data_IF_406022917834
#
_entry.id   IF_406022917834
#
_cell.length_a   1.000
_cell.length_b   1.000
_cell.length_c   1.000
_cell.angle_alpha   90.00
_cell.angle_beta   90.00
_cell.angle_gamma   90.00
#
_symmetry.space_group_name_H-M   'P 1'
#
loop_
_entity.id
_entity.type
_entity.pdbx_description
1 polymer ?
#
# COMPACT_ATOMS: atom_id res chain seq x y z
N UNK A 1 -22.25 32.36 41.92
CA UNK A 1 -22.33 32.15 40.45
C UNK A 1 -21.50 30.99 40.52
N UNK A 2 -21.74 30.58 39.81
CA UNK A 2 -20.78 28.97 39.70
C UNK A 2 -20.72 29.06 37.88
N UNK A 3 -19.29 29.16 37.51
CA UNK A 3 -18.41 29.66 36.47
C UNK A 3 -18.82 27.83 35.17
N UNK A 4 -19.40 28.02 34.22
CA UNK A 4 -19.67 26.75 33.03
C UNK A 4 -18.01 25.83 33.01
N UNK A 5 -18.14 25.23 33.27
CA UNK A 5 -17.23 23.96 33.11
C UNK A 5 -16.75 24.19 32.00
N UNK A 6 -15.74 24.28 31.20
CA UNK A 6 -15.48 23.83 29.90
C UNK A 6 -15.15 22.56 29.55
N UNK A 7 -16.53 21.78 28.71
CA UNK A 7 -16.47 20.49 28.27
C UNK A 7 -14.79 20.53 27.42
N UNK A 8 -14.15 19.73 27.75
CA UNK A 8 -12.97 18.91 26.99
C UNK A 8 -13.39 18.05 26.05
N UNK A 9 -13.97 18.51 24.71
CA UNK A 9 -13.58 17.56 23.70
C UNK A 9 -12.72 16.27 24.06
N UNK A 10 -12.99 15.12 24.15
CA UNK A 10 -12.02 14.20 23.95
C UNK A 10 -11.47 14.30 22.52
N UNK A 11 -9.91 14.23 22.19
CA UNK A 11 -8.69 13.99 21.58
C UNK A 11 -9.22 13.27 20.28
N UNK A 12 -10.08 12.47 20.73
CA UNK A 12 -10.37 11.14 19.54
C UNK A 12 -11.57 12.14 18.81
N UNK A 13 -12.25 12.63 18.90
CA UNK A 13 -13.61 13.03 18.40
C UNK A 13 -13.15 14.61 17.71
N UNK A 14 -11.92 14.87 18.08
CA UNK A 14 -11.69 15.89 17.11
C UNK A 14 -10.63 14.91 15.38
N UNK A 15 -9.83 13.86 15.90
CA UNK A 15 -9.78 12.78 14.99
C UNK A 15 -10.72 12.81 14.11
N UNK A 16 -11.82 11.95 14.39
CA UNK A 16 -12.69 11.84 13.94
C UNK A 16 -13.60 12.80 12.85
N UNK A 17 -13.80 14.10 13.43
CA UNK A 17 -14.35 15.20 13.04
C UNK A 17 -13.42 15.69 11.72
N UNK A 18 -12.14 15.83 11.79
CA UNK A 18 -11.16 16.26 10.57
C UNK A 18 -11.04 15.08 9.52
N UNK A 19 -11.21 13.85 10.34
CA UNK A 19 -11.21 12.39 9.21
C UNK A 19 -12.62 12.91 8.35
N UNK A 20 -13.76 12.89 9.02
CA UNK A 20 -15.11 13.18 8.21
C UNK A 20 -15.18 14.19 7.50
N UNK A 21 -14.70 15.70 7.84
CA UNK A 21 -14.11 17.01 7.11
C UNK A 21 -13.56 16.37 5.50
N UNK A 22 -12.45 15.58 5.62
CA UNK A 22 -11.39 14.88 4.83
C UNK A 22 -12.12 14.40 3.93
N UNK A 23 -13.15 13.34 4.49
CA UNK A 23 -14.24 12.38 3.48
C UNK A 23 -15.33 13.64 2.86
N UNK A 24 -15.74 14.76 3.14
CA UNK A 24 -16.15 15.38 2.77
C UNK A 24 -15.77 16.07 1.68
N UNK A 25 -14.25 16.43 1.62
CA UNK A 25 -13.35 16.76 0.46
C UNK A 25 -12.89 15.56 -0.31
N UNK A 26 -13.11 14.21 -0.45
CA UNK A 26 -12.80 13.26 -0.80
C UNK A 26 -13.43 13.29 -1.55
N UNK A 27 -15.44 13.37 -1.08
CA UNK A 27 -15.72 13.00 -2.16
C UNK A 27 -15.99 14.43 -3.63
N UNK A 28 -15.17 15.25 -3.17
CA UNK A 28 -15.17 16.10 -4.17
C UNK A 28 -13.61 15.60 -5.36
N UNK A 29 -12.86 15.07 -4.93
CA UNK A 29 -11.62 14.40 -5.59
C UNK A 29 -12.11 13.29 -6.42
N UNK A 30 -13.72 12.84 -6.17
CA UNK A 30 -14.34 12.09 -7.56
C UNK A 30 -14.44 12.37 -8.74
N UNK A 31 -13.46 12.76 -9.26
CA UNK A 31 -13.44 13.24 -10.83
C UNK A 31 -12.13 12.89 -11.70
N UNK A 32 -10.94 12.69 -10.88
CA UNK A 32 -9.84 12.37 -11.55
C UNK A 32 -9.31 11.08 -12.10
N UNK A 33 -10.80 10.06 -11.70
CA UNK A 33 -10.39 8.75 -12.42
C UNK A 33 -9.06 7.93 -12.00
N UNK A 34 -9.08 6.89 -12.90
CA UNK A 34 -7.19 6.85 -12.79
C UNK A 34 -6.47 7.52 -13.55
N UNK A 35 -4.88 7.90 -13.67
CA UNK A 35 -4.77 8.68 -14.68
C UNK A 35 -5.13 7.79 -16.00
N UNK A 36 -4.73 8.29 -17.18
CA UNK A 36 -5.70 8.05 -18.23
C UNK A 36 -4.29 7.55 -19.32
N UNK A 37 -4.30 6.13 -19.30
CA UNK A 37 -3.38 5.39 -19.50
C UNK A 37 -3.51 3.91 -18.84
N UNK A 38 -3.33 3.96 -17.56
CA UNK A 38 -2.70 2.33 -17.02
C UNK A 38 -4.61 1.62 -16.20
N UNK A 39 -5.23 0.39 -17.20
CA UNK A 39 -6.32 0.06 -16.07
C UNK A 39 -5.79 -0.21 -14.29
N UNK A 40 -6.46 0.21 -13.73
CA UNK A 40 -6.11 -0.57 -11.67
C UNK A 40 -5.61 -2.02 -12.03
N UNK A 41 -4.95 -2.17 -10.97
CA UNK A 41 -4.73 -3.68 -10.53
C UNK A 41 -5.72 -4.05 -10.14
N UNK A 42 -6.16 -5.47 -10.07
CA UNK A 42 -7.17 -6.07 -9.67
C UNK A 42 -7.14 -5.80 -8.10
N UNK A 43 -5.83 -6.07 -7.47
CA UNK A 43 -5.97 -5.50 -6.19
C UNK A 43 -6.42 -4.13 -5.80
N UNK A 44 -5.83 -3.25 -6.83
CA UNK A 44 -6.19 -2.01 -6.30
C UNK A 44 -7.76 -1.70 -6.56
N UNK A 45 -8.29 -2.24 -8.09
CA UNK A 45 -10.02 -2.61 -7.65
C UNK A 45 -10.18 -2.95 -6.43
N UNK A 46 -10.15 -4.05 -6.37
CA UNK A 46 -10.89 -4.59 -4.94
C UNK A 46 -10.62 -3.92 -4.04
N UNK A 47 -9.27 -2.93 -3.24
CA UNK A 47 -9.69 -1.91 -2.83
C UNK A 47 -10.52 -1.36 -2.40
N UNK A 48 -10.74 -0.57 -4.01
CA UNK A 48 -11.71 0.43 -4.20
C UNK A 48 -13.15 -0.16 -4.24
N UNK A 49 -13.10 -1.17 -4.42
CA UNK A 49 -14.76 -1.97 -3.86
C UNK A 49 -15.34 -1.55 -2.66
N UNK A 50 -14.11 -2.08 -1.57
CA UNK A 50 -14.34 -2.33 -0.36
C UNK A 50 -14.79 -0.80 0.48
N UNK A 51 -14.12 0.34 -0.29
CA UNK A 51 -14.56 1.57 0.41
C UNK A 51 -15.44 2.08 -0.28
N UNK A 52 -16.13 1.49 -1.39
CA UNK A 52 -17.09 1.91 -1.87
C UNK A 52 -18.09 1.39 -1.67
N UNK A 53 -18.32 -0.03 -0.99
CA UNK A 53 -18.98 -0.49 -0.07
C UNK A 53 -19.10 0.07 0.95
N UNK A 54 -18.51 0.43 1.50
CA UNK A 54 -18.97 0.98 2.90
C UNK A 54 -19.61 2.65 2.61
N UNK A 55 -19.75 3.33 1.58
CA UNK A 55 -20.19 4.36 1.42
C UNK A 55 -22.05 3.94 1.71
N UNK A 56 -21.98 2.91 1.56
CA UNK A 56 -23.73 2.04 1.93
C UNK A 56 -24.24 1.56 2.94
N UNK A 57 -23.15 0.53 3.78
CA UNK A 57 -23.10 -0.51 4.59
C UNK A 57 -22.47 0.56 5.72
N UNK A 58 -23.09 -0.26 7.13
CA UNK A 58 -22.57 0.24 8.08
C UNK A 58 -21.00 -0.99 7.84
N UNK A 59 -20.24 -0.08 9.08
CA UNK A 59 -18.93 -0.27 8.83
C UNK A 59 -18.23 -1.97 9.10
N UNK A 60 -19.11 -2.12 10.39
CA UNK A 60 -18.90 -3.98 10.85
C UNK A 60 -19.41 -4.46 9.80
N UNK A 61 -20.90 -4.43 9.15
CA UNK A 61 -20.65 -5.36 7.95
C UNK A 61 -19.92 -5.84 6.55
N UNK A 62 -18.98 -4.51 6.44
CA UNK A 62 -17.81 -4.65 5.64
C UNK A 62 -16.82 -5.35 6.30
N UNK A 63 -16.81 -4.99 7.45
CA UNK A 63 -15.35 -5.62 7.69
C UNK A 63 -15.34 -7.64 7.90
N UNK A 64 -17.00 -7.71 8.00
CA UNK A 64 -17.01 -9.25 8.29
C UNK A 64 -17.01 -9.75 6.85
N UNK A 65 -17.96 -8.92 5.96
CA UNK A 65 -17.99 -9.17 4.67
C UNK A 65 -16.79 -9.57 3.88
N UNK A 66 -15.81 -9.01 4.22
CA UNK A 66 -14.25 -9.34 3.08
C UNK A 66 -12.90 -9.29 4.50
N UNK A 67 -13.82 -9.94 5.51
CA UNK A 67 -13.23 -10.91 6.68
C UNK A 67 -11.67 -9.90 6.85
N UNK A 68 -11.76 -8.14 6.88
CA UNK A 68 -10.67 -7.30 7.34
C UNK A 68 -10.36 -7.20 8.90
N UNK A 69 -9.92 -6.83 9.36
CA UNK A 69 -9.67 -6.03 10.11
C UNK A 69 -10.37 -4.56 10.42
N UNK A 70 -10.17 -4.17 11.27
CA UNK A 70 -10.74 -2.27 11.32
C UNK A 70 -9.59 -1.66 11.26
N UNK A 71 -8.48 -1.88 12.25
CA UNK A 71 -7.35 -1.57 12.00
C UNK A 71 -6.56 -1.41 10.18
N UNK A 72 -7.10 -2.75 9.07
CA UNK A 72 -6.76 -2.40 7.85
C UNK A 72 -7.55 -1.63 7.20
N UNK A 73 -9.07 -1.34 7.52
CA UNK A 73 -9.84 -0.51 6.91
C UNK A 73 -9.33 0.82 7.14
N UNK A 74 -8.93 1.28 8.35
CA UNK A 74 -8.64 2.50 8.42
C UNK A 74 -7.03 3.21 7.65
N UNK A 75 -6.25 2.07 7.62
CA UNK A 75 -4.90 1.91 7.44
C UNK A 75 -5.26 2.26 5.58
N UNK A 76 -6.09 1.43 4.78
CA UNK A 76 -6.26 1.61 3.65
C UNK A 76 -7.42 2.67 3.31
N UNK A 77 -7.73 3.47 3.90
CA UNK A 77 -8.75 4.62 3.86
C UNK A 77 -7.88 6.00 3.99
N UNK A 78 -6.70 5.43 5.20
CA UNK A 78 -5.75 7.05 4.92
C UNK A 78 -4.86 6.95 3.31
N UNK A 79 -4.59 5.87 3.25
CA UNK A 79 -3.86 6.07 2.07
C UNK A 79 -5.11 6.21 0.71
N UNK A 80 -6.19 6.03 0.79
CA UNK A 80 -7.16 7.07 -0.49
C UNK A 80 -7.26 8.21 0.01
N UNK A 81 -7.03 8.92 1.22
CA UNK A 81 -7.28 9.73 1.94
C UNK A 81 -6.05 10.68 0.89
N UNK A 82 -5.38 10.21 1.27
CA UNK A 82 -3.55 11.07 0.86
C UNK A 82 -2.97 11.01 -0.26
N UNK A 83 -3.30 9.63 -0.85
CA UNK A 83 -2.63 9.47 -2.24
C UNK A 83 -3.69 9.36 -3.30
N UNK A 84 -5.33 9.17 -3.14
CA UNK A 84 -6.31 9.06 -4.35
C UNK A 84 -6.14 7.46 -4.15
N UNK A 85 -6.55 7.28 -5.85
CA UNK A 85 -6.62 5.56 -6.49
C UNK A 85 -5.12 5.16 -6.01
N UNK A 86 -4.19 5.84 -6.84
CA UNK A 86 -2.67 5.59 -6.69
C UNK A 86 -2.38 5.09 -5.39
N UNK A 87 -3.04 5.13 -4.75
CA UNK A 87 -2.40 4.83 -3.14
C UNK A 87 -3.28 3.45 -2.72
N UNK A 88 -3.76 2.32 -3.34
CA UNK A 88 -4.49 1.47 -3.61
C UNK A 88 -3.74 0.84 -4.28
N UNK A 89 -2.92 0.66 -5.04
CA UNK A 89 -2.43 -0.17 -5.90
C UNK A 89 -1.45 -1.02 -4.73
N UNK A 90 -1.05 -2.24 -5.17
CA UNK A 90 -0.42 -3.03 -4.54
C UNK A 90 1.24 -2.30 -4.31
N UNK A 91 1.67 -2.15 -3.16
CA UNK A 91 3.37 -1.69 -2.81
C UNK A 91 4.17 -2.44 -1.89
N UNK A 92 3.65 -4.10 -2.13
CA UNK A 92 4.10 -5.20 -1.76
C UNK A 92 5.76 -5.44 -2.41
N UNK A 93 5.86 -4.72 -3.41
CA UNK A 93 7.22 -4.43 -4.24
C UNK A 93 7.79 -4.48 -2.72
N UNK A 94 9.04 -4.98 -3.18
CA UNK A 94 9.87 -4.68 -1.68
C UNK A 94 10.75 -3.31 -1.91
N UNK A 95 10.68 -2.64 -0.99
CA UNK A 95 11.20 -0.96 -1.08
C UNK A 95 12.12 -1.05 -1.88
N UNK A 96 12.63 -0.41 -2.59
CA UNK A 96 13.48 -0.17 -3.86
C UNK A 96 15.06 0.43 -3.24
N UNK A 97 15.35 -0.62 -1.70
CA UNK A 97 16.60 -0.67 -1.52
C UNK A 97 17.93 -1.39 -2.20
N UNK A 98 18.35 -0.64 -2.51
CA UNK A 98 19.80 -0.71 -2.53
C UNK A 98 20.47 -2.07 -2.33
N UNK A 99 19.94 -2.47 -3.49
CA UNK A 99 20.80 -3.74 -4.47
C UNK A 99 20.96 -3.62 -5.54
N UNK A 100 22.35 -3.45 -6.22
CA UNK A 100 22.84 -3.36 -7.37
C UNK A 100 22.08 -4.83 -7.96
N UNK A 101 20.91 -4.56 -8.74
CA UNK A 101 20.75 -5.59 -9.61
C UNK A 101 21.43 -6.05 -10.54
N UNK A 102 21.90 -7.21 -10.53
CA UNK A 102 22.61 -8.17 -11.44
C UNK A 102 22.53 -7.32 -12.86
N UNK A 103 23.49 -7.38 -13.59
CA UNK A 103 23.19 -7.08 -15.20
C UNK A 103 22.76 -8.34 -16.13
N UNK A 104 22.02 -8.16 -16.72
CA UNK A 104 21.71 -9.09 -18.00
C UNK A 104 23.22 -10.25 -18.03
N UNK A 105 24.11 -9.61 -18.04
CA UNK A 105 25.23 -10.33 -18.32
C UNK A 105 25.68 -11.47 -16.67
N UNK A 106 25.49 -10.48 -15.78
CA UNK A 106 25.78 -11.32 -15.05
C UNK A 106 24.72 -12.00 -14.33
N UNK A 107 23.87 -12.03 -14.65
CA UNK A 107 22.57 -13.08 -14.68
C UNK A 107 22.93 -14.11 -15.49
N UNK A 108 23.20 -14.02 -16.61
CA UNK A 108 23.72 -15.23 -17.83
C UNK A 108 24.73 -15.53 -17.43
N UNK A 109 25.79 -15.31 -16.37
CA UNK A 109 26.87 -16.08 -16.31
C UNK A 109 27.01 -17.06 -14.87
N UNK A 110 25.44 -16.64 -14.05
CA UNK A 110 24.97 -16.91 -12.64
C UNK A 110 24.74 -18.07 -13.06
N UNK A 111 23.81 -18.16 -14.41
CA UNK A 111 22.69 -19.35 -15.11
C UNK A 111 23.94 -20.06 -15.62
N UNK A 112 25.10 -19.85 -16.41
CA UNK A 112 26.21 -20.90 -16.55
C UNK A 112 26.63 -21.46 -15.82
N UNK A 113 27.39 -20.52 -14.68
CA UNK A 113 27.56 -21.30 -14.00
C UNK A 113 27.30 -22.23 -12.87
N UNK A 114 25.90 -21.75 -12.65
CA UNK A 114 24.77 -23.00 -11.76
C UNK A 114 24.30 -24.32 -12.72
N UNK A 115 24.35 -24.33 -13.77
CA UNK A 115 24.17 -25.65 -14.51
C UNK A 115 25.18 -26.19 -14.62
N UNK A 116 26.54 -25.34 -14.96
CA UNK A 116 27.95 -26.28 -15.12
C UNK A 116 28.40 -26.82 -13.66
N UNK A 117 28.56 -26.37 -12.96
CA UNK A 117 28.80 -26.56 -11.49
C UNK A 117 27.96 -26.71 -10.13
N UNK A 118 27.01 -27.69 -10.57
CA UNK A 118 25.63 -27.19 -9.21
C UNK A 118 26.33 -27.22 -7.80
N UNK A 119 27.26 -28.08 -7.79
CA UNK A 119 27.83 -28.01 -5.92
C UNK A 119 28.06 -26.69 -5.74
N UNK A 120 28.89 -25.61 -6.32
CA UNK A 120 29.53 -24.69 -6.10
C UNK A 120 28.52 -23.83 -4.75
N UNK A 121 28.98 -23.15 -3.81
CA UNK A 121 28.41 -22.52 -3.09
C UNK A 121 28.46 -21.01 -3.05
N UNK A 122 26.90 -20.52 -2.64
CA UNK A 122 26.99 -19.16 -3.14
C UNK A 122 27.71 -18.16 -2.50
N UNK A 123 28.65 -18.30 -1.83
CA UNK A 123 29.97 -17.31 -1.42
C UNK A 123 30.84 -17.65 -2.93
N UNK A 124 31.52 -18.71 -3.56
CA UNK A 124 32.26 -18.72 -4.56
C UNK A 124 31.44 -18.34 -6.09
N UNK A 125 30.13 -18.00 -6.02
CA UNK A 125 29.59 -17.75 -7.05
C UNK A 125 29.63 -16.08 -6.97
N UNK A 126 29.40 -15.72 -5.65
CA UNK A 126 29.58 -13.76 -5.13
C UNK A 126 31.42 -13.78 -5.60
N UNK A 127 31.90 -14.67 -5.61
CA UNK A 127 33.63 -14.21 -5.38
C UNK A 127 33.72 -14.28 -7.15
N UNK A 128 33.21 -15.42 -7.75
CA UNK A 128 33.62 -14.93 -9.29
C UNK A 128 32.80 -14.28 -10.23
N UNK A 129 31.30 -13.56 -9.62
CA UNK A 129 30.81 -12.62 -9.85
C UNK A 129 31.31 -10.99 -9.53
N UNK A 130 32.26 -11.20 -8.67
CA UNK A 130 32.63 -9.88 -7.98
C UNK A 130 33.90 -9.39 -8.53
N UNK A 131 34.70 -10.77 -8.91
CA UNK A 131 35.60 -10.42 -9.70
C UNK A 131 35.98 -10.21 -11.50
N UNK A 132 34.51 -10.00 -11.86
CA UNK A 132 34.44 -9.69 -13.42
C UNK A 132 33.91 -8.36 -13.44
N UNK A 133 33.85 -7.78 -12.39
CA UNK A 133 33.58 -6.11 -12.55
C UNK A 133 35.62 -5.50 -12.05
#
# INVERSE_FOLDING_TARGET
MKQPTATQVPKSDTLFLSFQKRLKEVKHQRQQGFPAGEEPSAYARWNYQIIRCWQINPLQDILDAFAISKAWFYRLLHKFINEGLAGLEDRRGRPAGTGKKLTPLEEGLLVKLRTGCPSLGSRRLADILGSHL
#
